data_IF_985140118156
#
_entry.id   IF_985140118156
#
_cell.length_a   1.000
_cell.length_b   1.000
_cell.length_c   1.000
_cell.angle_alpha   90.00
_cell.angle_beta   90.00
_cell.angle_gamma   90.00
#
_symmetry.space_group_name_H-M   'P 1'
#
loop_
_entity.id
_entity.type
_entity.pdbx_description
1 polymer ?
#
# COMPACT_ATOMS: atom_id res chain seq x y z
N UNK A 1 -0.09 -11.31 6.38
CA UNK A 1 -1.11 -10.29 6.66
C UNK A 1 -0.37 -9.15 6.98
N UNK A 2 -1.05 -8.09 5.91
CA UNK A 2 0.30 -6.76 5.90
C UNK A 2 -0.12 -5.57 7.07
N UNK A 3 -1.33 -5.62 7.06
CA UNK A 3 -2.37 -4.72 7.93
C UNK A 3 -1.95 -4.64 8.88
N UNK A 4 -1.42 -5.64 9.98
CA UNK A 4 -1.30 -5.56 11.36
C UNK A 4 0.03 -4.91 11.95
N UNK A 5 1.17 -5.52 10.47
CA UNK A 5 2.15 -4.70 10.66
C UNK A 5 2.29 -2.81 10.51
N UNK A 6 1.60 -3.03 9.97
CA UNK A 6 1.45 -1.08 9.62
C UNK A 6 0.71 -0.51 10.95
N UNK A 7 -0.03 -1.57 10.98
CA UNK A 7 -1.22 -0.63 12.81
C UNK A 7 -0.14 -0.78 13.37
N UNK A 8 0.82 -2.39 13.90
CA UNK A 8 1.71 -2.21 15.25
C UNK A 8 2.74 -1.03 14.78
N UNK A 9 2.90 -0.64 13.90
CA UNK A 9 4.12 0.35 13.23
C UNK A 9 3.77 1.93 13.97
N UNK A 10 2.46 1.65 13.66
CA UNK A 10 1.88 3.21 13.83
C UNK A 10 1.35 3.31 15.44
N UNK A 11 1.32 2.79 16.23
CA UNK A 11 0.90 2.80 17.12
C UNK A 11 1.84 2.30 18.45
N UNK A 12 3.32 2.09 17.50
CA UNK A 12 4.80 2.31 18.49
C UNK A 12 4.36 0.61 19.10
N UNK A 13 4.24 -0.52 19.07
CA UNK A 13 3.81 -1.52 19.51
C UNK A 13 5.08 -3.11 19.46
N UNK A 14 5.27 -3.21 20.49
CA UNK A 14 6.47 -4.20 19.68
C UNK A 14 6.46 -5.53 21.13
N UNK A 15 6.45 -6.62 20.50
CA UNK A 15 6.12 -7.51 21.36
C UNK A 15 6.44 -8.99 20.70
N UNK A 16 7.37 -10.15 21.31
CA UNK A 16 8.09 -11.10 20.34
C UNK A 16 6.53 -11.71 19.47
N UNK A 17 5.41 -12.32 20.48
CA UNK A 17 4.42 -13.12 20.17
C UNK A 17 3.59 -12.19 18.55
N UNK A 18 4.21 -10.76 18.15
CA UNK A 18 3.82 -9.99 17.18
C UNK A 18 4.79 -10.04 16.08
N UNK A 19 6.00 -9.99 16.58
CA UNK A 19 6.73 -10.17 15.46
C UNK A 19 7.08 -11.61 15.08
N UNK A 20 6.87 -12.80 15.90
CA UNK A 20 6.77 -14.02 15.39
C UNK A 20 5.20 -14.68 14.95
N UNK A 21 4.18 -13.92 14.78
CA UNK A 21 3.19 -14.07 14.18
C UNK A 21 2.97 -13.56 12.90
N UNK A 22 3.46 -12.03 12.76
CA UNK A 22 3.26 -11.09 11.58
C UNK A 22 4.29 -10.94 10.88
N UNK A 23 5.29 -11.00 11.43
CA UNK A 23 6.63 -9.99 11.23
C UNK A 23 6.71 -8.74 11.28
N UNK A 24 7.69 -8.59 11.16
CA UNK A 24 8.18 -6.66 10.80
C UNK A 24 7.69 -6.42 9.83
N UNK A 25 8.27 -4.61 9.54
CA UNK A 25 7.86 -3.82 9.02
C UNK A 25 9.29 -4.26 7.81
N UNK A 26 10.14 -4.62 8.12
CA UNK A 26 11.58 -4.81 7.57
C UNK A 26 11.16 -6.32 6.36
N UNK A 27 10.96 -7.36 6.99
CA UNK A 27 10.16 -8.36 6.50
C UNK A 27 9.49 -8.35 5.00
N UNK A 28 8.00 -7.77 5.36
CA UNK A 28 7.11 -6.89 4.69
C UNK A 28 8.22 -6.55 3.11
N UNK A 29 8.83 -5.13 3.63
CA UNK A 29 9.41 -4.73 2.53
C UNK A 29 10.44 -5.74 1.70
N UNK A 30 10.93 -6.06 2.15
CA UNK A 30 11.96 -7.41 1.50
C UNK A 30 11.06 -8.36 0.54
N UNK A 31 9.99 -8.43 1.44
CA UNK A 31 9.25 -8.94 0.02
C UNK A 31 8.11 -8.47 -1.04
N UNK A 32 8.18 -7.67 -0.58
CA UNK A 32 7.57 -6.52 -1.29
C UNK A 32 8.59 -6.23 -2.56
N UNK A 33 9.86 -5.72 -1.81
CA UNK A 33 10.91 -5.75 -2.83
C UNK A 33 11.17 -6.60 -4.05
N UNK A 34 11.29 -7.60 -3.35
CA UNK A 34 11.52 -9.18 -4.39
C UNK A 34 10.76 -9.29 -5.25
N UNK A 35 9.48 -8.96 -4.87
CA UNK A 35 8.34 -9.09 -5.87
C UNK A 35 8.27 -8.30 -7.26
N UNK A 36 8.30 -7.26 -6.74
CA UNK A 36 8.56 -6.08 -7.58
C UNK A 36 10.19 -6.06 -8.26
N UNK A 37 11.49 -6.32 -8.22
CA UNK A 37 12.40 -6.66 -8.64
C UNK A 37 12.37 -6.38 -10.02
N UNK A 38 11.90 -7.25 -10.24
CA UNK A 38 11.79 -8.11 -11.85
C UNK A 38 10.60 -7.66 -12.71
N UNK A 39 9.65 -7.13 -12.29
CA UNK A 39 8.21 -7.19 -12.46
C UNK A 39 7.53 -5.98 -11.87
N UNK A 40 6.54 -5.25 -13.11
CA UNK A 40 6.22 -4.28 -12.25
C UNK A 40 5.02 -4.63 -11.38
N UNK A 41 4.33 -5.60 -11.05
CA UNK A 41 3.06 -5.57 -10.53
C UNK A 41 3.30 -7.24 -9.55
N UNK A 42 2.89 -7.20 -8.08
CA UNK A 42 3.05 -8.57 -7.44
C UNK A 42 2.97 -9.61 -8.07
N UNK A 43 2.01 -10.00 -9.14
CA UNK A 43 1.71 -11.30 -9.71
C UNK A 43 2.84 -11.50 -11.32
N UNK A 44 3.38 -10.20 -11.19
CA UNK A 44 4.23 -10.63 -12.30
C UNK A 44 3.67 -9.16 -13.65
N UNK A 45 3.65 -9.67 -14.84
CA UNK A 45 2.98 -8.31 -15.48
C UNK A 45 1.87 -7.85 -15.46
N UNK A 46 1.06 -8.48 -14.83
CA UNK A 46 -0.90 -7.72 -15.12
C UNK A 46 -0.80 -7.46 -13.85
N UNK A 47 -1.56 -6.78 -13.32
CA UNK A 47 -2.42 -6.03 -12.52
C UNK A 47 -3.17 -6.98 -11.94
N UNK A 48 -3.44 -7.01 -10.63
CA UNK A 48 -4.56 -8.09 -9.90
C UNK A 48 -4.65 -7.85 -8.85
N UNK A 49 -5.66 -8.27 -8.04
CA UNK A 49 -6.35 -7.88 -7.06
C UNK A 49 -5.80 -7.84 -5.72
N UNK A 50 -3.96 -8.70 -5.89
CA UNK A 50 -3.08 -8.44 -4.84
C UNK A 50 -2.63 -6.82 -4.63
N UNK A 51 -2.28 -6.71 -5.63
CA UNK A 51 -1.91 -5.27 -5.92
C UNK A 51 -2.93 -4.10 -5.22
N UNK A 52 -3.97 -4.21 -5.94
CA UNK A 52 -4.99 -3.72 -4.86
C UNK A 52 -5.51 -3.26 -4.01
N UNK A 53 -5.19 -4.49 -3.00
CA UNK A 53 -5.04 -5.03 -2.05
C UNK A 53 -4.00 -4.54 -1.08
N UNK A 54 -2.77 -4.25 -1.52
CA UNK A 54 -1.45 -4.35 -0.80
C UNK A 54 -1.11 -2.63 -1.28
N UNK A 55 -1.43 -2.22 -2.09
CA UNK A 55 -1.37 -0.39 -2.40
C UNK A 55 -1.79 0.69 -1.59
N UNK A 56 -3.06 -0.19 -1.26
CA UNK A 56 -3.99 0.63 -0.53
C UNK A 56 -3.49 1.56 0.83
N UNK A 57 -3.16 1.15 1.93
CA UNK A 57 -2.08 1.95 2.64
C UNK A 57 -1.03 2.77 2.59
N UNK A 58 -0.40 2.54 1.39
CA UNK A 58 0.28 3.77 1.19
C UNK A 58 -0.33 4.71 0.68
N UNK A 59 -1.39 4.71 -0.37
CA UNK A 59 -2.20 5.46 -0.64
C UNK A 59 -2.57 6.11 0.30
N UNK A 60 -3.19 5.91 1.37
CA UNK A 60 -4.12 6.30 2.38
C UNK A 60 -3.19 7.46 3.48
N UNK A 61 -1.93 6.78 3.94
CA UNK A 61 -0.62 7.06 4.58
C UNK A 61 0.23 6.82 4.22
N UNK A 62 0.67 8.23 2.92
CA UNK A 62 1.51 8.00 1.74
C UNK A 62 3.31 8.36 2.61
N UNK A 63 3.70 8.55 3.89
CA UNK A 63 4.65 8.48 4.79
C UNK A 63 4.68 7.46 5.24
N UNK A 64 3.97 6.62 5.44
CA UNK A 64 4.26 5.05 5.81
C UNK A 64 4.91 4.69 4.56
N UNK A 65 5.22 4.64 3.45
CA UNK A 65 5.47 4.02 1.88
C UNK A 65 6.66 4.15 2.23
N UNK A 66 7.54 3.16 2.22
CA UNK A 66 8.78 2.23 1.90
C UNK A 66 9.17 3.48 1.12
N UNK A 67 10.95 3.75 1.32
CA UNK A 67 11.99 4.14 0.34
C UNK A 67 12.39 3.43 -0.23
N UNK A 68 11.56 2.45 -0.85
CA UNK A 68 12.19 1.66 -1.96
C UNK A 68 11.51 1.47 -3.21
N UNK A 69 12.93 2.48 -4.52
CA UNK A 69 12.48 2.67 -5.58
C UNK A 69 11.26 1.50 -6.51
N UNK A 70 11.80 0.33 -6.35
CA UNK A 70 10.30 -0.53 -6.63
C UNK A 70 9.20 -0.66 -6.34
N UNK A 71 8.75 -0.36 -5.32
CA UNK A 71 7.70 0.02 -4.54
C UNK A 71 7.08 1.29 -4.41
N UNK A 72 8.00 2.61 -4.54
CA UNK A 72 7.73 3.48 -5.32
C UNK A 72 6.94 4.08 -6.76
N UNK A 73 7.34 3.14 -7.46
CA UNK A 73 7.36 2.80 -8.83
C UNK A 73 6.08 2.43 -9.01
N UNK A 74 5.71 0.99 -8.34
CA UNK A 74 4.55 0.23 -8.21
C UNK A 74 2.89 1.03 -7.73
N UNK A 75 3.55 1.61 -6.43
CA UNK A 75 2.68 3.02 -6.24
C UNK A 75 2.16 3.88 -7.12
N UNK A 76 2.87 4.35 -7.54
CA UNK A 76 2.54 5.23 -8.92
C UNK A 76 1.99 4.71 -9.93
N UNK A 77 2.27 3.34 -10.46
CA UNK A 77 1.70 2.78 -11.51
C UNK A 77 0.24 2.45 -11.01
N UNK A 78 0.13 1.97 -10.07
CA UNK A 78 -1.32 1.50 -9.31
C UNK A 78 -2.10 3.04 -9.90
N UNK A 79 -1.52 4.08 -9.10
CA UNK A 79 -2.15 5.42 -8.67
C UNK A 79 -3.06 5.71 -10.74
N UNK A 80 -1.91 5.74 -11.12
CA UNK A 80 -1.59 6.06 -12.71
C UNK A 80 -3.08 5.41 -13.01
N UNK A 81 -3.84 4.20 -12.26
CA UNK A 81 -4.67 3.61 -13.22
C UNK A 81 -5.73 3.91 -13.42
N UNK A 82 -6.83 4.48 -14.55
CA UNK A 82 -7.37 4.82 -14.68
C UNK A 82 -8.78 4.74 -13.80
N UNK A 83 -9.00 3.66 -13.04
CA UNK A 83 -10.09 3.24 -12.25
C UNK A 83 -9.58 4.13 -11.15
N UNK A 84 -8.65 4.03 -10.30
CA UNK A 84 -7.90 4.96 -9.59
C UNK A 84 -7.92 6.45 -9.49
N UNK A 85 -8.05 6.59 -10.51
CA UNK A 85 -8.04 8.45 -10.69
C UNK A 85 -9.60 8.97 -11.08
N UNK A 86 -10.23 7.85 -11.53
CA UNK A 86 -11.69 8.49 -11.57
C UNK A 86 -12.56 7.46 -9.52
N UNK A 87 -12.10 6.72 -9.21
CA UNK A 87 -12.29 7.22 -7.66
C UNK A 87 -12.18 7.83 -6.70
N UNK A 88 -10.37 8.28 -7.09
CA UNK A 88 -10.09 9.41 -6.31
C UNK A 88 -10.81 10.98 -6.72
N UNK A 89 -11.81 10.90 -8.35
CA UNK A 89 -12.46 11.97 -8.74
C UNK A 89 -13.54 12.01 -8.05
N UNK A 90 -14.14 10.67 -7.53
CA UNK A 90 -15.16 10.41 -7.20
C UNK A 90 -15.57 11.27 -5.95
N UNK A 91 -14.84 10.39 -5.01
CA UNK A 91 -14.69 10.78 -3.76
C UNK A 91 -14.03 12.20 -3.52
N UNK A 92 -13.80 13.20 -4.44
CA UNK A 92 -13.29 14.56 -3.98
C UNK A 92 -14.53 15.30 -4.29
N UNK A 93 -15.66 14.85 -5.21
CA UNK A 93 -16.55 15.00 -5.40
C UNK A 93 -17.81 15.17 -4.33
N UNK A 94 -17.51 13.71 -4.15
CA UNK A 94 -18.46 13.57 -2.67
C UNK A 94 -17.97 14.73 -1.52
N UNK A 95 -16.69 14.45 -1.28
CA UNK A 95 -16.36 15.47 0.05
C UNK A 95 -16.51 16.88 -0.37
N UNK A 96 -16.66 17.31 -1.13
CA UNK A 96 -17.13 18.77 -1.95
C UNK A 96 -18.72 18.98 -1.25
N UNK A 97 -19.35 17.95 -2.20
CA UNK A 97 -20.79 18.12 -2.06
C UNK A 97 -21.70 18.46 -0.16
N UNK A 98 -20.60 17.89 0.39
CA UNK A 98 -20.63 17.07 2.07
C UNK A 98 -20.60 18.60 3.22
N UNK A 99 -19.23 19.01 2.30
CA UNK A 99 -18.93 20.64 3.32
C UNK A 99 -19.84 21.48 2.48
N UNK A 100 -20.43 21.60 1.80
CA UNK A 100 -21.27 22.83 0.87
C UNK A 100 -23.14 22.65 1.71
N UNK A 101 -23.53 21.24 2.07
CA UNK A 101 -24.87 20.65 2.81
C UNK A 101 -24.57 21.60 4.36
#
# INVERSE_FOLDING_TARGET
MVEPVLVFGAAELSHPYLDRTFRGRTEMIARLAGALQDAPFLMGEAFTAADLLLVSPFIWFPETAPDHPAIRAWIDQCEARTSAVKAAAFDAELLSRSEVA
#
